data_IF_116557579550
#
_entry.id   IF_116557579550
#
_cell.length_a   1.000
_cell.length_b   1.000
_cell.length_c   1.000
_cell.angle_alpha   90.00
_cell.angle_beta   90.00
_cell.angle_gamma   90.00
#
_symmetry.space_group_name_H-M   'P 1'
#
loop_
_entity.id
_entity.type
_entity.pdbx_description
1 polymer ?
#
# COMPACT_ATOMS: atom_id res chain seq x y z
N UNK A 1 -68.84 -22.73 -77.34
CA UNK A 1 -68.24 -23.48 -76.19
C UNK A 1 -66.73 -23.09 -75.64
N UNK A 2 -66.23 -22.81 -76.52
CA UNK A 2 -64.58 -22.28 -76.37
C UNK A 2 -64.73 -21.10 -75.61
N UNK A 3 -65.70 -19.99 -76.28
CA UNK A 3 -64.93 -18.81 -75.55
C UNK A 3 -65.94 -18.41 -74.30
N UNK A 4 -66.82 -19.56 -73.36
CA UNK A 4 -67.32 -19.75 -72.02
C UNK A 4 -65.82 -20.15 -71.35
N UNK A 5 -65.61 -21.27 -71.68
CA UNK A 5 -64.06 -21.83 -70.72
C UNK A 5 -63.26 -20.84 -70.48
N UNK A 6 -63.09 -19.99 -71.80
CA UNK A 6 -61.78 -18.85 -71.37
C UNK A 6 -62.46 -17.77 -70.08
N UNK A 7 -63.60 -17.29 -70.16
CA UNK A 7 -63.90 -16.22 -69.47
C UNK A 7 -63.83 -16.69 -68.12
N UNK A 8 -64.13 -17.84 -67.77
CA UNK A 8 -64.09 -18.67 -66.33
C UNK A 8 -62.68 -18.38 -65.75
N UNK A 9 -61.63 -19.11 -66.72
CA UNK A 9 -60.26 -19.28 -66.33
C UNK A 9 -59.96 -17.66 -66.07
N UNK A 10 -60.04 -16.53 -66.97
CA UNK A 10 -59.73 -15.32 -66.46
C UNK A 10 -60.20 -14.91 -65.61
N UNK A 11 -61.59 -15.01 -65.05
CA UNK A 11 -61.93 -14.82 -63.88
C UNK A 11 -61.54 -15.77 -63.04
N UNK A 12 -60.79 -16.51 -63.28
CA UNK A 12 -60.08 -17.58 -62.02
C UNK A 12 -58.98 -16.87 -61.53
N UNK A 13 -57.88 -16.73 -63.03
CA UNK A 13 -56.57 -16.02 -62.67
C UNK A 13 -56.57 -14.36 -61.99
N UNK A 14 -58.11 -13.58 -62.33
CA UNK A 14 -58.56 -12.81 -62.01
C UNK A 14 -58.64 -12.45 -60.25
N UNK A 15 -58.97 -13.54 -59.55
CA UNK A 15 -59.66 -13.71 -58.47
C UNK A 15 -58.36 -14.10 -58.14
N UNK A 16 -57.48 -15.37 -58.26
CA UNK A 16 -55.57 -16.21 -57.60
C UNK A 16 -55.32 -14.17 -57.78
N UNK A 17 -55.41 -13.68 -58.59
CA UNK A 17 -54.96 -12.33 -58.23
C UNK A 17 -54.74 -11.51 -57.48
N UNK A 18 -55.98 -11.19 -57.39
CA UNK A 18 -56.62 -10.20 -56.46
C UNK A 18 -56.50 -10.73 -54.89
N UNK A 19 -56.43 -12.03 -54.74
CA UNK A 19 -56.33 -12.63 -53.74
C UNK A 19 -54.72 -12.73 -52.94
N UNK A 20 -54.20 -12.86 -54.03
CA UNK A 20 -52.89 -12.52 -53.69
C UNK A 20 -52.57 -11.38 -53.24
N UNK A 21 -52.73 -10.25 -53.96
CA UNK A 21 -52.18 -8.69 -53.70
C UNK A 21 -52.95 -8.36 -52.78
N UNK A 22 -54.12 -8.91 -51.85
CA UNK A 22 -54.84 -8.64 -50.88
C UNK A 22 -54.01 -9.12 -49.60
N UNK A 23 -53.66 -10.43 -49.82
CA UNK A 23 -53.01 -11.02 -49.12
C UNK A 23 -51.35 -10.29 -48.78
N UNK A 24 -50.78 -9.83 -49.83
CA UNK A 24 -49.81 -8.72 -49.99
C UNK A 24 -49.63 -7.81 -48.93
N UNK A 25 -51.11 -6.72 -49.13
CA UNK A 25 -51.16 -5.42 -48.63
C UNK A 25 -51.50 -5.85 -47.55
N UNK A 26 -51.77 -7.16 -46.74
CA UNK A 26 -52.52 -7.29 -45.51
C UNK A 26 -51.21 -7.66 -44.95
N UNK A 27 -50.08 -8.46 -45.51
CA UNK A 27 -48.39 -8.44 -44.58
C UNK A 27 -47.72 -7.37 -44.73
N UNK A 28 -47.70 -6.40 -45.73
CA UNK A 28 -46.93 -5.22 -45.27
C UNK A 28 -47.90 -4.12 -44.53
N UNK A 29 -49.33 -4.28 -44.46
CA UNK A 29 -49.68 -3.27 -43.34
C UNK A 29 -49.56 -4.13 -41.72
N UNK A 30 -49.65 -5.47 -41.76
CA UNK A 30 -48.92 -6.09 -40.69
C UNK A 30 -47.66 -5.59 -40.03
N UNK A 31 -46.81 -5.83 -40.64
CA UNK A 31 -45.70 -5.35 -41.08
C UNK A 31 -44.73 -3.47 -40.33
N UNK A 32 -46.04 -3.38 -41.31
CA UNK A 32 -46.10 -1.61 -40.84
C UNK A 32 -46.81 -1.06 -39.34
N UNK A 33 -47.26 -2.30 -39.27
CA UNK A 33 -48.18 -2.21 -37.74
C UNK A 33 -47.56 -2.23 -36.80
N UNK A 34 -46.76 -3.56 -37.23
CA UNK A 34 -45.78 -4.01 -36.16
C UNK A 34 -44.11 -3.30 -36.00
N UNK A 35 -43.81 -2.34 -37.32
CA UNK A 35 -42.94 -1.35 -37.00
C UNK A 35 -43.18 0.17 -36.19
N UNK A 36 -44.54 0.03 -36.69
CA UNK A 36 -45.42 1.99 -36.00
C UNK A 36 -45.31 1.19 -34.21
N UNK A 37 -45.74 0.22 -34.07
CA UNK A 37 -45.96 -0.47 -32.37
C UNK A 37 -44.61 -0.24 -31.66
N UNK A 38 -43.92 -0.69 -32.14
CA UNK A 38 -42.14 -1.11 -31.99
C UNK A 38 -41.31 0.62 -31.57
N UNK A 39 -41.88 1.66 -32.94
CA UNK A 39 -41.60 2.74 -32.96
C UNK A 39 -42.16 3.75 -31.76
N UNK A 40 -43.57 3.07 -31.05
CA UNK A 40 -44.64 4.29 -30.09
C UNK A 40 -43.84 3.35 -28.95
N UNK A 41 -43.14 1.71 -29.11
CA UNK A 41 -42.81 1.25 -27.81
C UNK A 41 -41.45 2.07 -27.24
N UNK A 42 -40.54 1.89 -28.11
CA UNK A 42 -39.30 2.56 -28.14
C UNK A 42 -39.36 4.36 -27.84
N UNK A 43 -40.01 5.04 -28.29
CA UNK A 43 -40.09 6.28 -28.06
C UNK A 43 -41.29 6.96 -26.71
N UNK A 44 -41.71 6.15 -26.91
CA UNK A 44 -42.98 6.83 -25.84
C UNK A 44 -42.61 5.49 -24.31
N UNK A 45 -42.81 4.18 -24.37
CA UNK A 45 -42.89 3.68 -23.48
C UNK A 45 -41.63 3.49 -22.70
N UNK A 46 -40.58 3.26 -23.50
CA UNK A 46 -38.92 3.07 -23.02
C UNK A 46 -38.26 3.72 -23.08
N UNK A 47 -38.96 5.14 -23.80
CA UNK A 47 -38.28 6.21 -24.00
C UNK A 47 -37.21 6.56 -22.86
N UNK A 48 -37.94 6.40 -21.21
CA UNK A 48 -37.11 7.22 -20.07
C UNK A 48 -35.74 6.05 -19.90
N UNK A 49 -36.11 4.81 -20.17
CA UNK A 49 -35.16 3.75 -19.82
C UNK A 49 -33.64 4.06 -20.87
N UNK A 50 -34.74 4.34 -22.19
CA UNK A 50 -33.31 4.61 -22.93
C UNK A 50 -32.84 5.80 -23.21
N UNK A 51 -33.17 6.62 -22.51
CA UNK A 51 -32.51 8.48 -21.86
C UNK A 51 -31.42 7.98 -20.85
N UNK A 52 -32.05 6.94 -19.91
CA UNK A 52 -31.05 6.89 -19.17
C UNK A 52 -29.71 6.15 -19.22
N UNK A 53 -29.88 5.40 -20.22
CA UNK A 53 -28.72 4.14 -20.71
C UNK A 53 -27.93 4.91 -21.76
N UNK A 54 -28.51 6.10 -22.18
CA UNK A 54 -27.81 7.08 -22.94
C UNK A 54 -26.92 7.83 -22.17
N UNK A 55 -27.56 8.56 -20.99
CA UNK A 55 -26.90 9.91 -20.33
C UNK A 55 -26.29 8.95 -19.43
N UNK A 56 -26.20 7.77 -19.00
CA UNK A 56 -25.07 6.66 -18.48
C UNK A 56 -23.94 6.12 -19.10
N UNK A 57 -24.20 6.61 -20.40
CA UNK A 57 -23.05 6.08 -21.39
C UNK A 57 -22.95 7.24 -22.24
N UNK A 58 -23.12 8.22 -21.58
CA UNK A 58 -22.46 9.77 -22.04
C UNK A 58 -21.97 10.87 -21.07
N UNK A 59 -22.16 10.51 -19.74
CA UNK A 59 -21.51 11.68 -18.96
C UNK A 59 -20.70 10.18 -17.97
N UNK A 60 -19.26 10.79 -17.74
CA UNK A 60 -18.32 10.00 -17.39
C UNK A 60 -17.30 10.78 -16.03
N UNK A 61 -17.69 10.07 -14.41
CA UNK A 61 -17.04 10.89 -13.52
C UNK A 61 -15.83 10.26 -13.81
N UNK A 62 -14.87 11.54 -13.59
CA UNK A 62 -13.16 11.35 -13.36
C UNK A 62 -12.95 11.90 -12.22
N UNK A 63 -12.15 11.11 -11.49
CA UNK A 63 -11.47 11.39 -10.20
C UNK A 63 -10.76 12.15 -10.44
N UNK A 64 -10.53 13.41 -9.49
CA UNK A 64 -9.58 14.46 -9.33
C UNK A 64 -8.89 14.26 -8.30
N UNK A 65 -7.76 13.75 -8.04
CA UNK A 65 -6.61 13.27 -7.07
C UNK A 65 -6.73 14.06 -6.27
N UNK A 66 -6.36 14.45 -4.61
CA UNK A 66 -5.68 15.16 -3.94
C UNK A 66 -4.46 15.33 -3.44
N UNK A 67 -4.06 16.31 -3.26
CA UNK A 67 -2.41 16.72 -3.04
C UNK A 67 -2.32 15.83 -1.25
N UNK A 68 -1.73 15.08 -1.34
CA UNK A 68 -1.59 14.04 0.04
C UNK A 68 -0.72 15.23 0.95
N UNK A 69 -1.17 15.42 2.50
CA UNK A 69 -0.37 15.71 3.51
C UNK A 69 0.61 15.65 3.71
N UNK A 70 1.73 16.85 4.02
CA UNK A 70 3.18 16.86 4.10
C UNK A 70 3.52 16.19 5.32
N UNK A 71 4.93 15.54 4.99
CA UNK A 71 5.55 15.45 6.39
C UNK A 71 6.73 16.47 6.83
N UNK A 72 6.24 16.89 8.22
CA UNK A 72 7.28 17.91 8.42
C UNK A 72 8.04 17.73 10.25
N UNK A 73 9.12 18.62 10.34
CA UNK A 73 9.71 17.90 11.35
C UNK A 73 9.11 19.18 12.40
N UNK A 74 9.12 18.90 13.97
CA UNK A 74 8.49 19.98 14.97
C UNK A 74 8.82 21.50 14.21
N UNK A 75 10.50 21.88 13.79
CA UNK A 75 10.37 22.67 13.17
C UNK A 75 9.92 23.88 12.29
N UNK A 76 9.21 23.12 11.11
CA UNK A 76 8.53 23.32 10.37
C UNK A 76 9.84 22.63 9.06
N UNK A 77 10.68 22.09 9.01
CA UNK A 77 11.41 21.61 8.03
C UNK A 77 10.63 20.68 7.29
N UNK A 78 10.34 20.59 5.98
CA UNK A 78 9.83 19.49 5.47
C UNK A 78 10.31 18.77 4.65
N UNK A 79 10.36 17.43 5.00
CA UNK A 79 10.79 15.75 4.55
C UNK A 79 10.05 15.56 3.91
N UNK A 80 8.93 15.37 3.00
CA UNK A 80 8.48 14.68 2.45
C UNK A 80 7.34 15.92 1.53
N UNK A 81 7.64 15.75 0.06
CA UNK A 81 6.73 16.93 -0.82
C UNK A 81 5.81 15.86 -1.87
N UNK A 82 4.84 16.32 -2.50
CA UNK A 82 4.29 15.93 -3.64
C UNK A 82 4.56 16.94 -4.94
N UNK A 83 6.09 16.04 -5.70
CA UNK A 83 6.12 16.21 -7.22
C UNK A 83 5.63 16.17 -8.08
N UNK A 84 5.50 16.87 -9.21
CA UNK A 84 4.88 16.27 -10.64
C UNK A 84 5.51 15.40 -11.46
N UNK A 85 4.77 14.47 -12.07
CA UNK A 85 5.10 13.37 -12.91
C UNK A 85 4.56 12.87 -13.56
N UNK A 86 5.12 12.69 -14.66
CA UNK A 86 4.11 12.12 -16.09
C UNK A 86 3.76 10.44 -16.13
N UNK A 87 2.73 10.27 -16.27
CA UNK A 87 2.35 8.75 -16.18
C UNK A 87 1.60 8.49 -17.52
N UNK A 88 2.14 7.66 -18.04
CA UNK A 88 1.03 6.69 -19.18
C UNK A 88 0.25 6.03 -18.53
N UNK A 89 -1.08 6.51 -19.20
CA UNK A 89 -2.27 6.12 -18.96
C UNK A 89 -3.17 5.24 -20.17
N UNK A 90 -4.08 4.06 -20.50
CA UNK A 90 -4.67 3.49 -21.32
C UNK A 90 -6.40 3.85 -20.90
N UNK A 91 -6.64 3.80 -21.64
CA UNK A 91 -8.30 4.01 -21.60
C UNK A 91 -8.78 2.41 -21.95
N UNK A 92 -9.38 1.73 -21.25
CA UNK A 92 -9.96 0.22 -21.68
C UNK A 92 -11.16 0.27 -22.77
N UNK A 93 -12.00 1.18 -22.63
CA UNK A 93 -13.01 1.46 -23.47
C UNK A 93 -12.57 1.48 -25.58
N UNK A 94 -11.75 1.86 -25.48
CA UNK A 94 -10.79 2.98 -26.97
C UNK A 94 -9.71 1.81 -27.25
N UNK A 95 -9.55 0.70 -26.39
CA UNK A 95 -8.82 -0.47 -27.02
C UNK A 95 -9.30 -1.40 -28.06
N UNK A 96 -9.40 -1.68 -29.13
CA UNK A 96 -9.05 -2.89 -29.83
C UNK A 96 -8.57 -4.26 -29.36
N UNK A 97 -7.48 -4.04 -29.57
CA UNK A 97 -6.71 -4.77 -28.49
C UNK A 97 -5.56 -4.40 -27.78
N UNK A 98 -5.97 -4.89 -26.11
CA UNK A 98 -5.07 -4.22 -25.18
C UNK A 98 -3.58 -4.79 -25.69
N UNK A 99 -3.39 -6.21 -25.52
CA UNK A 99 -2.19 -7.10 -25.89
C UNK A 99 -1.19 -6.77 -26.91
N UNK A 100 -1.92 -6.73 -27.89
CA UNK A 100 -0.96 -5.82 -29.15
C UNK A 100 -0.50 -4.54 -28.59
N UNK A 101 -1.14 -3.68 -28.31
CA UNK A 101 -0.91 -2.41 -28.16
C UNK A 101 0.61 -2.48 -26.76
N UNK A 102 0.22 -3.39 -25.71
CA UNK A 102 1.47 -3.16 -24.63
C UNK A 102 2.57 -3.73 -25.11
N UNK A 103 2.47 -4.69 -25.95
CA UNK A 103 3.73 -5.62 -26.82
C UNK A 103 4.51 -4.29 -27.66
N UNK A 104 3.46 -3.56 -28.64
CA UNK A 104 4.14 -2.22 -29.67
C UNK A 104 4.74 -1.47 -28.60
N UNK A 105 4.36 -0.95 -27.56
CA UNK A 105 5.03 -0.37 -26.26
C UNK A 105 6.19 -0.86 -25.90
N UNK A 106 6.53 -1.94 -25.59
CA UNK A 106 7.44 -2.46 -24.87
C UNK A 106 8.70 -2.33 -26.39
N UNK A 107 8.39 -2.90 -27.75
CA UNK A 107 9.10 -2.93 -28.43
C UNK A 107 9.62 -1.99 -28.74
N UNK A 108 9.05 -0.47 -28.80
CA UNK A 108 8.94 1.06 -28.82
C UNK A 108 9.72 1.16 -27.35
N UNK A 109 10.24 0.34 -26.95
CA UNK A 109 11.12 0.86 -25.47
C UNK A 109 10.45 2.45 -24.72
N UNK A 110 9.09 2.13 -24.88
CA UNK A 110 7.87 3.27 -23.80
C UNK A 110 7.66 2.47 -22.46
N UNK A 111 7.58 1.49 -22.71
CA UNK A 111 6.92 0.79 -21.72
C UNK A 111 8.44 -0.30 -20.93
N UNK A 112 8.42 -0.99 -19.80
CA UNK A 112 9.55 -1.73 -19.36
C UNK A 112 8.71 -3.14 -19.41
N UNK A 113 9.45 -4.26 -19.11
CA UNK A 113 8.23 -5.45 -18.88
C UNK A 113 7.69 -5.77 -17.69
N UNK A 114 8.30 -4.84 -16.74
CA UNK A 114 7.36 -4.91 -15.34
C UNK A 114 6.25 -4.06 -15.68
N UNK A 115 6.63 -2.71 -16.06
CA UNK A 115 4.96 -2.35 -16.00
C UNK A 115 4.17 -3.01 -16.97
N UNK A 116 4.81 -3.65 -17.88
CA UNK A 116 4.04 -4.68 -18.19
C UNK A 116 3.00 -5.35 -17.52
N UNK A 117 3.87 -6.13 -16.99
CA UNK A 117 3.55 -7.36 -16.21
C UNK A 117 2.42 -7.07 -14.83
N UNK A 118 3.20 -5.44 -14.00
CA UNK A 118 2.29 -4.76 -13.58
C UNK A 118 1.10 -4.43 -13.90
N UNK A 119 0.59 -3.99 -15.16
CA UNK A 119 -0.82 -3.74 -15.64
C UNK A 119 -1.44 -4.86 -15.87
N UNK A 120 -0.81 -5.80 -16.37
CA UNK A 120 -1.66 -7.23 -16.73
C UNK A 120 -2.37 -7.55 -14.82
N UNK A 121 -1.80 -7.15 -14.13
CA UNK A 121 -2.57 -8.40 -12.62
C UNK A 121 -3.52 -7.38 -12.45
N UNK A 122 -3.20 -5.86 -13.20
CA UNK A 122 -4.21 -4.94 -12.61
C UNK A 122 -5.57 -4.61 -13.23
N UNK A 123 -5.62 -5.48 -14.69
CA UNK A 123 -6.66 -5.06 -15.69
C UNK A 123 -7.49 -6.62 -15.46
N UNK A 124 -7.27 -7.49 -14.34
CA UNK A 124 -8.22 -8.38 -14.87
C UNK A 124 -9.37 -8.29 -14.10
N UNK A 125 -9.54 -7.05 -12.72
CA UNK A 125 -10.55 -5.99 -12.48
C UNK A 125 -11.46 -5.81 -13.33
N UNK A 126 -12.38 -5.77 -14.50
CA UNK A 126 -13.34 -5.09 -15.25
C UNK A 126 -14.58 -4.14 -14.68
N UNK A 127 -14.14 -3.32 -14.02
CA UNK A 127 -15.63 -2.93 -13.30
C UNK A 127 -15.66 -1.80 -13.58
N UNK A 128 -14.71 -0.98 -14.33
CA UNK A 128 -14.52 0.53 -14.90
C UNK A 128 -14.10 0.16 -16.14
N UNK A 129 -15.42 0.63 -17.58
CA UNK A 129 -15.17 0.52 -18.99
C UNK A 129 -14.74 1.95 -19.03
N UNK A 130 -14.71 3.01 -18.46
CA UNK A 130 -14.11 4.24 -18.60
C UNK A 130 -13.07 4.94 -18.21
N UNK A 131 -12.99 4.18 -16.41
CA UNK A 131 -11.49 4.40 -15.91
C UNK A 131 -10.20 4.40 -16.50
N UNK A 132 -9.18 5.27 -16.61
CA UNK A 132 -7.78 5.75 -17.68
C UNK A 132 -7.26 4.19 -16.14
N UNK A 133 -6.07 3.59 -16.60
CA UNK A 133 -5.16 2.43 -16.06
C UNK A 133 -4.10 3.20 -16.47
N UNK A 134 -3.49 3.38 -14.97
CA UNK A 134 -1.90 3.51 -15.39
C UNK A 134 -1.21 2.50 -15.59
N UNK A 135 -0.42 2.61 -16.69
CA UNK A 135 0.66 1.64 -17.43
C UNK A 135 1.94 2.04 -16.89
N UNK A 136 2.62 2.92 -16.79
CA UNK A 136 3.48 3.88 -16.20
C UNK A 136 3.96 5.34 -15.56
N UNK A 137 4.56 4.97 -14.54
CA UNK A 137 4.78 6.21 -13.97
C UNK A 137 6.37 6.19 -14.24
N UNK A 138 6.25 8.19 -13.94
CA UNK A 138 7.83 8.59 -13.79
C UNK A 138 8.39 8.45 -15.14
N UNK A 139 7.29 8.48 -16.00
CA UNK A 139 8.11 8.54 -17.54
C UNK A 139 9.36 9.50 -17.61
N UNK A 140 10.16 8.78 -18.16
CA UNK A 140 11.37 10.11 -18.67
C UNK A 140 11.52 10.44 -19.98
N UNK A 141 11.70 11.62 -19.58
CA UNK A 141 12.07 12.77 -20.67
C UNK A 141 11.86 12.37 -22.26
N UNK A 142 12.79 11.30 -22.76
CA UNK A 142 13.23 10.39 -24.07
C UNK A 142 11.81 9.47 -23.90
N UNK A 143 11.43 8.72 -22.99
CA UNK A 143 9.70 7.88 -22.92
C UNK A 143 8.87 8.56 -23.27
N UNK A 144 8.30 10.44 -22.83
CA UNK A 144 7.72 11.05 -23.04
C UNK A 144 7.93 11.86 -24.74
N UNK A 145 9.13 11.86 -25.00
CA UNK A 145 9.29 12.52 -26.33
C UNK A 145 9.03 10.86 -27.40
N UNK A 146 9.56 9.83 -27.48
CA UNK A 146 9.35 8.85 -28.13
C UNK A 146 7.43 8.75 -28.49
N UNK A 147 7.10 8.53 -27.12
CA UNK A 147 5.40 8.53 -26.88
C UNK A 147 4.90 9.79 -28.14
N UNK A 148 5.45 10.69 -27.63
CA UNK A 148 4.33 12.08 -28.58
C UNK A 148 4.68 11.96 -29.69
N UNK A 149 5.85 11.16 -30.31
CA UNK A 149 6.11 11.70 -31.86
C UNK A 149 5.20 10.35 -32.76
N UNK A 150 4.74 9.61 -31.61
CA UNK A 150 3.68 8.35 -32.36
C UNK A 150 2.42 8.23 -31.52
N UNK A 151 2.31 9.14 -30.78
CA UNK A 151 1.10 9.44 -30.05
C UNK A 151 -0.54 8.88 -30.87
N UNK A 152 -0.46 9.29 -32.41
CA UNK A 152 -1.59 9.25 -33.16
C UNK A 152 -1.60 7.49 -33.55
N UNK A 153 -0.58 6.88 -33.21
CA UNK A 153 -1.13 5.01 -33.49
C UNK A 153 -1.41 4.39 -32.13
N UNK A 154 -1.71 5.52 -31.31
CA UNK A 154 -2.41 4.66 -29.94
C UNK A 154 -3.64 5.82 -29.50
N UNK A 155 -4.45 5.83 -30.32
CA UNK A 155 -5.61 7.16 -30.04
C UNK A 155 -6.40 6.52 -28.33
N UNK A 156 -5.80 5.74 -27.56
CA UNK A 156 -6.75 4.88 -26.56
C UNK A 156 -5.49 5.36 -25.09
N UNK A 157 -4.22 5.70 -25.59
CA UNK A 157 -2.62 6.46 -24.61
C UNK A 157 -3.23 7.62 -24.23
N UNK A 158 -2.45 8.14 -22.83
CA UNK A 158 -2.24 9.21 -22.87
C UNK A 158 -1.57 9.92 -21.99
N UNK A 159 -0.73 10.70 -21.99
CA UNK A 159 0.42 11.08 -20.96
C UNK A 159 -0.72 12.21 -19.76
N UNK A 160 -0.58 11.78 -18.69
CA UNK A 160 -0.97 12.67 -17.86
C UNK A 160 -0.20 13.02 -16.58
N UNK A 161 0.03 14.33 -16.20
CA UNK A 161 0.46 14.88 -14.80
C UNK A 161 -0.13 14.27 -13.47
N UNK A 162 0.59 13.59 -13.13
CA UNK A 162 0.41 12.76 -11.51
C UNK A 162 1.41 13.42 -10.41
N UNK A 163 0.54 14.09 -9.12
CA UNK A 163 1.46 13.68 -7.99
C UNK A 163 2.34 12.48 -7.61
N UNK A 164 3.22 12.54 -7.39
CA UNK A 164 4.24 11.64 -6.56
C UNK A 164 4.96 12.06 -5.60
N UNK A 165 5.23 11.27 -4.88
CA UNK A 165 5.26 11.26 -3.25
C UNK A 165 6.50 11.02 -3.30
N UNK A 166 7.91 12.50 -3.21
CA UNK A 166 8.87 12.43 -2.73
C UNK A 166 9.74 12.51 -1.22
N UNK A 167 10.52 12.09 -1.10
CA UNK A 167 11.31 12.12 0.07
C UNK A 167 12.65 13.42 -0.15
N UNK A 168 12.55 14.09 0.77
CA UNK A 168 13.75 15.04 0.56
C UNK A 168 14.82 14.77 1.38
N UNK A 169 14.73 13.68 2.34
CA UNK A 169 15.40 13.36 2.75
C UNK A 169 16.23 12.43 3.09
N UNK A 170 15.76 11.54 1.47
CA UNK A 170 16.42 10.20 0.95
C UNK A 170 16.25 9.39 2.42
N UNK A 171 17.34 8.30 2.28
CA UNK A 171 17.70 7.11 3.67
C UNK A 171 17.35 7.50 4.85
N UNK A 172 17.34 9.00 5.72
CA UNK A 172 17.58 9.68 6.79
C UNK A 172 16.45 8.92 7.78
N UNK A 173 15.33 9.05 7.29
CA UNK A 173 13.90 8.88 7.95
C UNK A 173 13.23 7.98 7.51
N UNK A 174 13.95 6.95 6.32
CA UNK A 174 12.96 5.66 5.48
C UNK A 174 12.47 5.01 6.01
N UNK A 175 12.60 4.69 7.75
CA UNK A 175 12.06 3.32 8.29
C UNK A 175 10.82 4.09 9.27
N UNK A 176 11.09 5.45 9.16
CA UNK A 176 10.33 6.24 10.35
C UNK A 176 9.10 6.98 9.12
N UNK A 177 9.48 7.22 7.99
CA UNK A 177 8.71 7.87 6.62
C UNK A 177 7.72 6.61 6.04
N UNK A 178 8.28 5.55 6.24
CA UNK A 178 7.97 4.63 5.29
C UNK A 178 7.95 4.94 3.84
N UNK A 179 6.77 4.76 2.79
CA UNK A 179 6.69 5.28 1.34
C UNK A 179 5.49 4.70 1.00
N UNK A 180 5.04 4.87 -0.21
CA UNK A 180 3.85 5.30 -1.16
C UNK A 180 4.01 3.76 -1.81
N UNK A 181 2.73 3.61 -1.94
CA UNK A 181 3.04 2.40 -3.34
C UNK A 181 1.29 2.31 -4.19
N UNK A 182 0.87 1.76 -4.99
CA UNK A 182 -0.67 1.34 -4.92
C UNK A 182 -0.97 0.76 -4.93
N UNK A 183 -2.57 1.00 -4.48
CA UNK A 183 -3.38 0.17 -3.58
C UNK A 183 -3.60 -1.12 -4.54
N UNK A 184 -3.85 -3.08 -3.61
CA UNK A 184 -4.19 -3.90 -4.09
C UNK A 184 -5.44 -4.37 -3.30
N UNK A 185 -5.66 -5.55 -4.54
CA UNK A 185 -7.27 -5.82 -4.24
C UNK A 185 -7.62 -5.97 -2.65
N UNK A 186 -6.63 -6.55 -1.93
CA UNK A 186 -6.81 -6.95 -0.82
C UNK A 186 -6.99 -5.80 0.10
N UNK A 187 -6.49 -4.52 -0.08
CA UNK A 187 -6.16 -3.17 0.70
C UNK A 187 -8.02 -2.63 0.01
N UNK A 188 -8.24 -2.45 -0.80
CA UNK A 188 -9.64 -2.62 -1.26
C UNK A 188 -10.63 -2.25 -0.81
N UNK A 189 -10.48 -4.64 -0.82
CA UNK A 189 -11.80 -4.95 0.54
C UNK A 189 -11.48 -4.45 1.74
N UNK A 190 -10.71 -4.58 2.61
CA UNK A 190 -10.74 -4.01 3.41
C UNK A 190 -10.85 -2.69 3.62
N UNK A 191 -11.18 -1.77 2.87
CA UNK A 191 -11.45 -0.24 2.95
C UNK A 191 -12.87 -0.57 2.90
N UNK A 192 -13.57 -0.43 3.94
CA UNK A 192 -15.17 -0.81 4.39
C UNK A 192 -15.42 0.61 4.06
N UNK A 193 -15.10 1.58 4.08
CA UNK A 193 -16.10 3.29 3.85
C UNK A 193 -15.29 4.14 2.59
N UNK A 194 -14.36 3.67 1.65
CA UNK A 194 -13.78 4.44 1.18
C UNK A 194 -13.79 3.58 -0.45
N UNK A 195 -14.33 3.71 -1.42
CA UNK A 195 -14.27 3.11 -2.83
C UNK A 195 -12.43 4.02 -3.26
N UNK A 196 -11.64 3.49 -3.17
CA UNK A 196 -10.70 3.98 -3.91
C UNK A 196 -10.33 3.69 -5.39
N UNK A 197 -10.10 4.69 -6.07
CA UNK A 197 -9.54 4.43 -7.60
C UNK A 197 -8.64 3.64 -7.62
N UNK A 198 -8.23 2.28 -8.48
CA UNK A 198 -7.32 1.46 -8.74
C UNK A 198 -6.16 2.03 -9.27
N UNK A 199 -5.98 3.32 -9.54
CA UNK A 199 -4.72 4.02 -9.55
C UNK A 199 -4.31 4.85 -8.36
N UNK A 200 -5.28 4.90 -7.49
CA UNK A 200 -4.52 5.34 -6.16
C UNK A 200 -3.46 4.89 -5.44
N UNK A 201 -2.41 5.52 -5.00
CA UNK A 201 -1.09 5.82 -3.85
C UNK A 201 -1.72 5.57 -2.77
N UNK A 202 -1.74 4.84 -1.30
CA UNK A 202 -1.64 4.72 -0.41
C UNK A 202 -0.17 4.68 0.89
N UNK A 203 -0.24 5.04 2.05
CA UNK A 203 1.28 4.15 2.45
C UNK A 203 1.13 3.19 2.74
N UNK A 204 2.53 2.37 2.74
CA UNK A 204 2.25 0.68 2.83
C UNK A 204 3.36 0.86 4.26
N UNK A 205 3.98 1.49 4.50
CA UNK A 205 4.90 1.65 6.17
C UNK A 205 4.65 2.79 6.59
N UNK A 206 5.08 2.50 7.59
CA UNK A 206 5.54 4.02 8.50
C UNK A 206 4.73 5.32 8.94
N UNK A 207 5.14 6.30 8.66
CA UNK A 207 3.85 7.75 8.93
C UNK A 207 3.16 7.37 7.91
N UNK A 208 3.63 7.25 6.52
CA UNK A 208 2.62 7.23 5.71
C UNK A 208 1.37 6.46 5.65
N UNK A 209 1.74 4.74 6.49
CA UNK A 209 0.70 3.98 6.36
C UNK A 209 -0.21 4.50 7.47
N UNK A 210 1.05 4.78 8.56
CA UNK A 210 -0.08 5.06 9.97
C UNK A 210 -0.97 6.21 9.97
N UNK A 211 -0.57 7.01 9.26
CA UNK A 211 -1.58 8.27 9.00
C UNK A 211 -2.44 8.40 7.78
N UNK A 212 -2.45 7.43 6.59
CA UNK A 212 -2.98 7.12 5.66
C UNK A 212 -4.25 8.45 5.93
N UNK A 213 -5.34 7.61 6.63
CA UNK A 213 -6.64 8.65 6.65
C UNK A 213 -6.58 10.22 6.31
N UNK A 214 -5.64 10.46 7.40
CA UNK A 214 -5.50 11.36 7.71
C UNK A 214 -4.79 12.84 6.37
N UNK A 215 -3.42 11.52 5.93
CA UNK A 215 -2.56 12.53 4.67
C UNK A 215 -3.51 12.41 3.32
N UNK A 216 -4.25 11.18 3.59
CA UNK A 216 -4.96 11.01 1.88
C UNK A 216 -5.71 12.31 1.47
N UNK A 217 -5.98 12.69 2.09
CA UNK A 217 -7.59 13.85 1.71
C UNK A 217 -8.95 13.17 1.15
N UNK A 218 -9.53 14.16 0.57
CA UNK A 218 -10.60 13.76 -0.02
C UNK A 218 -10.60 14.27 -1.62
N UNK A 219 -11.07 12.26 -1.69
CA UNK A 219 -11.25 12.88 -3.85
C UNK A 219 -12.35 13.38 -4.25
N UNK A 220 -11.71 14.72 -5.29
CA UNK A 220 -12.96 15.13 -6.05
C UNK A 220 -13.29 14.85 -7.29
N UNK A 221 -14.04 15.06 -7.89
CA UNK A 221 -14.35 14.31 -9.25
C UNK A 221 -14.97 15.11 -10.11
N UNK A 222 -14.91 15.31 -11.36
CA UNK A 222 -15.09 15.79 -12.42
C UNK A 222 -16.19 15.15 -13.36
N UNK A 223 -16.80 15.53 -13.29
CA UNK A 223 -17.86 15.29 -14.38
C UNK A 223 -18.17 15.75 -15.86
N UNK A 224 -17.95 14.78 -16.30
CA UNK A 224 -17.97 15.27 -18.09
C UNK A 224 -18.98 14.57 -19.09
N UNK A 225 -19.55 15.26 -19.84
CA UNK A 225 -19.97 14.55 -21.22
C UNK A 225 -19.09 14.27 -22.41
N UNK A 226 -19.50 12.98 -22.72
CA UNK A 226 -18.61 12.73 -23.63
C UNK A 226 -19.08 12.37 -24.94
N UNK A 227 -18.69 11.91 -26.35
CA UNK A 227 -18.96 11.15 -27.37
C UNK A 227 -18.74 9.78 -27.53
N UNK A 228 -19.58 9.65 -28.61
CA UNK A 228 -19.48 8.33 -28.61
C UNK A 228 -17.78 7.37 -29.03
N UNK A 229 -17.14 8.28 -28.79
CA UNK A 229 -15.56 8.07 -28.71
C UNK A 229 -14.88 8.06 -27.40
N UNK A 230 -15.45 8.42 -26.43
CA UNK A 230 -14.95 9.26 -25.41
C UNK A 230 -14.30 10.40 -25.28
N UNK A 231 -14.28 11.10 -26.14
CA UNK A 231 -13.84 12.10 -25.93
C UNK A 231 -14.89 13.26 -25.67
N UNK A 232 -14.08 14.01 -24.29
CA UNK A 232 -14.80 14.96 -23.11
C UNK A 232 -15.13 16.22 -24.57
N UNK A 233 -16.43 15.77 -24.42
CA UNK A 233 -17.22 17.51 -25.08
C UNK A 233 -17.32 18.71 -24.70
N UNK A 234 -17.62 18.57 -23.12
CA UNK A 234 -18.16 19.79 -21.97
C UNK A 234 -17.82 19.39 -20.84
N UNK A 235 -17.41 19.94 -20.05
CA UNK A 235 -17.54 19.47 -17.91
C UNK A 235 -18.84 20.02 -17.58
N UNK A 236 -19.60 19.49 -17.34
CA UNK A 236 -20.95 19.47 -16.04
C UNK A 236 -20.41 20.08 -14.79
N UNK A 237 -20.30 19.38 -14.15
CA UNK A 237 -19.70 19.75 -12.78
C UNK A 237 -18.52 19.27 -12.32
N UNK A 238 -17.97 19.87 -11.23
CA UNK A 238 -16.36 19.66 -10.54
C UNK A 238 -16.91 19.96 -9.32
N UNK A 239 -16.25 18.71 -8.33
CA UNK A 239 -15.81 18.54 -6.94
C UNK A 239 -14.69 19.07 -6.71
N UNK A 240 -14.00 19.97 -6.25
CA UNK A 240 -12.92 20.01 -5.74
C UNK A 240 -12.74 19.16 -4.66
N UNK A 241 -11.19 18.90 -5.03
CA UNK A 241 -10.65 17.47 -4.13
C UNK A 241 -9.82 18.43 -2.43
N UNK A 242 -9.84 17.95 -1.60
CA UNK A 242 -9.79 18.18 -0.42
C UNK A 242 -8.28 17.44 -0.16
N UNK A 243 -7.36 18.40 0.22
CA UNK A 243 -5.91 18.34 0.69
C UNK A 243 -5.71 17.46 1.83
N UNK A 244 -4.50 16.68 1.96
CA UNK A 244 -4.55 15.88 3.09
C UNK A 244 -3.93 16.72 4.57
N UNK A 245 -4.51 16.72 5.40
CA UNK A 245 -3.68 17.14 6.15
C UNK A 245 -2.07 16.56 6.49
N UNK A 246 -1.55 17.86 7.18
CA UNK A 246 0.18 18.48 7.39
C UNK A 246 0.46 17.27 8.93
N UNK A 247 1.58 16.57 8.80
CA UNK A 247 1.73 15.81 9.87
C UNK A 247 3.06 16.18 10.21
N UNK A 248 3.02 16.34 11.25
CA UNK A 248 4.67 16.90 12.30
C UNK A 248 5.15 15.84 13.29
N UNK A 249 6.56 15.49 13.08
CA UNK A 249 7.47 14.99 13.97
C UNK A 249 7.68 15.46 14.71
N UNK A 250 7.98 14.71 15.93
CA UNK A 250 8.82 14.96 17.27
C UNK A 250 10.60 14.94 17.10
N UNK A 251 10.98 14.07 15.79
CA UNK A 251 12.25 14.03 15.30
C UNK A 251 12.94 15.15 15.25
N UNK A 252 14.38 14.95 15.56
CA UNK A 252 15.60 15.82 15.62
C UNK A 252 15.81 15.50 14.20
N UNK A 253 16.58 16.12 13.07
CA UNK A 253 17.20 15.60 11.87
C UNK A 253 18.64 15.62 12.73
N UNK A 254 19.29 16.23 13.03
CA UNK A 254 20.70 15.96 13.61
C UNK A 254 21.06 15.23 14.31
N UNK A 255 19.91 14.80 14.98
CA UNK A 255 20.62 13.59 16.14
C UNK A 255 19.60 12.70 15.60
N UNK A 256 18.96 12.37 14.32
CA UNK A 256 18.96 11.34 13.46
C UNK A 256 20.05 11.09 12.76
N UNK A 257 20.46 11.94 11.89
CA UNK A 257 21.48 11.57 10.86
C UNK A 257 22.91 10.99 12.06
N UNK A 258 23.23 11.92 13.67
CA UNK A 258 23.93 11.48 14.04
C UNK A 258 23.95 10.19 14.24
N UNK A 259 22.82 9.35 14.32
CA UNK A 259 22.06 7.90 15.31
C UNK A 259 22.45 7.41 13.82
N UNK A 260 22.35 7.89 12.49
CA UNK A 260 22.44 6.81 11.31
C UNK A 260 24.01 6.83 11.19
N UNK A 261 24.17 7.58 11.08
CA UNK A 261 25.93 7.69 10.77
C UNK A 261 26.79 6.87 11.91
N UNK A 262 26.24 6.68 13.40
CA UNK A 262 26.73 5.89 14.17
C UNK A 262 26.83 4.58 13.76
N UNK A 263 25.41 4.23 13.72
CA UNK A 263 24.79 2.79 12.81
C UNK A 263 26.21 2.22 11.99
N UNK A 264 26.42 3.10 11.11
CA UNK A 264 27.21 2.86 9.83
C UNK A 264 26.94 1.85 9.06
N UNK A 265 25.83 1.60 8.77
CA UNK A 265 24.93 0.33 7.98
C UNK A 265 24.64 -0.83 9.02
N UNK A 266 25.06 -0.97 9.73
CA UNK A 266 24.87 -1.98 10.46
C UNK A 266 23.67 -2.70 10.91
N UNK A 267 23.44 -3.70 11.00
CA UNK A 267 22.11 -4.58 11.35
C UNK A 267 21.95 -4.37 12.98
N UNK A 268 21.04 -3.30 13.16
CA UNK A 268 20.65 -2.67 14.26
C UNK A 268 19.90 -1.43 14.45
N UNK A 269 19.11 -1.23 15.52
CA UNK A 269 18.81 0.11 15.99
C UNK A 269 19.00 1.37 17.08
N UNK A 270 19.07 2.38 16.87
CA UNK A 270 18.98 3.44 18.17
C UNK A 270 18.02 4.21 17.76
N UNK A 271 17.41 4.61 19.29
CA UNK A 271 16.16 5.29 19.54
C UNK A 271 16.19 5.98 20.79
N UNK A 272 16.50 7.41 20.46
CA UNK A 272 16.43 8.03 21.56
C UNK A 272 15.24 9.09 22.01
N UNK A 273 14.60 9.30 23.06
CA UNK A 273 13.24 9.71 23.64
C UNK A 273 13.61 10.78 24.24
N UNK A 274 12.87 11.90 24.70
CA UNK A 274 12.81 12.47 25.69
C UNK A 274 12.19 11.80 27.01
N UNK A 275 12.83 12.02 28.27
CA UNK A 275 12.16 11.50 29.24
C UNK A 275 11.34 11.76 30.41
N UNK A 276 11.25 13.13 29.69
CA UNK A 276 10.11 14.10 30.49
C UNK A 276 8.80 14.25 29.15
N UNK A 277 8.95 14.19 27.92
CA UNK A 277 7.82 14.42 27.41
C UNK A 277 7.46 12.89 26.93
N UNK A 278 8.11 11.72 26.67
CA UNK A 278 8.31 10.53 26.00
C UNK A 278 8.03 11.01 24.49
N UNK A 279 8.29 11.83 24.01
CA UNK A 279 8.74 12.04 22.15
C UNK A 279 9.76 11.28 21.61
N UNK A 280 9.68 10.54 20.81
CA UNK A 280 10.84 10.01 20.10
C UNK A 280 12.18 11.42 19.15
N UNK A 281 13.01 11.51 19.46
CA UNK A 281 13.61 12.47 19.08
C UNK A 281 14.80 11.86 18.08
N UNK A 282 14.91 10.44 17.95
CA UNK A 282 15.86 9.92 17.01
C UNK A 282 15.10 8.09 17.10
N UNK A 283 14.97 7.86 15.21
CA UNK A 283 14.35 6.52 15.54
C UNK A 283 15.27 5.79 14.20
N UNK A 284 16.09 5.45 14.52
CA UNK A 284 16.71 4.98 13.23
C UNK A 284 16.87 3.17 13.10
N UNK A 285 16.71 2.65 12.39
CA UNK A 285 16.85 1.00 11.52
C UNK A 285 17.98 0.89 10.82
N UNK A 286 19.05 -0.19 10.99
CA UNK A 286 19.66 -0.01 9.85
C UNK A 286 19.93 -1.96 9.04
N UNK A 287 20.34 -1.90 8.32
CA UNK A 287 20.58 -1.17 7.21
C UNK A 287 19.14 -0.27 6.73
N UNK A 288 19.79 1.05 6.28
CA UNK A 288 18.28 1.87 5.81
C UNK A 288 18.24 1.40 4.24
N UNK A 289 17.31 2.48 3.48
CA UNK A 289 17.30 2.31 2.20
C UNK A 289 16.60 3.83 1.91
N UNK A 290 16.57 4.21 0.22
CA UNK A 290 16.15 5.17 -0.13
C UNK A 290 14.73 4.87 -0.48
N UNK A 291 13.51 5.18 0.50
CA UNK A 291 12.06 5.45 0.49
C UNK A 291 11.85 6.06 -1.49
N UNK A 292 12.80 7.06 -2.02
CA UNK A 292 12.40 7.47 -3.25
C UNK A 292 12.91 6.05 -4.48
N UNK A 293 13.08 5.06 -4.02
CA UNK A 293 13.50 3.85 -5.19
C UNK A 293 11.78 2.74 -5.47
N UNK A 294 10.89 3.28 -4.92
CA UNK A 294 9.57 2.87 -4.75
C UNK A 294 9.09 4.01 -6.44
N UNK A 295 9.78 5.03 -6.46
CA UNK A 295 9.04 5.67 -7.16
C UNK A 295 10.15 5.48 -8.76
N UNK A 296 10.46 4.90 -8.93
CA UNK A 296 11.11 3.90 -9.72
C UNK A 296 10.43 3.21 -10.53
N UNK A 297 10.59 3.25 -12.35
CA UNK A 297 9.81 1.91 -12.91
C UNK A 297 11.02 0.93 -13.37
N UNK A 298 11.95 1.37 -12.70
CA UNK A 298 13.60 0.26 -12.99
C UNK A 298 13.59 -1.27 -11.96
N UNK A 299 12.62 -2.44 -12.58
CA UNK A 299 12.78 -3.53 -11.82
C UNK A 299 14.17 -3.83 -10.86
N UNK A 300 15.21 -3.74 -11.51
CA UNK A 300 16.49 -4.25 -11.02
C UNK A 300 16.72 -3.32 -9.54
N UNK A 301 16.31 -2.43 -9.23
CA UNK A 301 16.24 -1.90 -8.09
C UNK A 301 15.72 -2.77 -6.81
N UNK A 302 14.13 -2.63 -7.25
CA UNK A 302 13.19 -3.38 -6.46
C UNK A 302 13.75 -4.74 -5.95
N UNK A 303 13.95 -5.73 -6.68
CA UNK A 303 14.16 -6.78 -6.94
C UNK A 303 15.32 -7.02 -5.61
N UNK A 304 17.05 -6.38 -5.97
CA UNK A 304 17.38 -6.31 -5.25
C UNK A 304 16.88 -5.77 -3.49
N UNK A 305 16.48 -4.53 -3.24
CA UNK A 305 15.89 -4.52 -1.90
C UNK A 305 15.08 -5.21 -1.10
N UNK A 306 14.12 -5.77 -2.07
CA UNK A 306 13.28 -7.05 -1.39
C UNK A 306 13.77 -8.41 -1.44
N UNK A 307 14.85 -8.90 -2.43
CA UNK A 307 15.93 -10.15 -1.99
C UNK A 307 17.11 -9.72 -1.27
N UNK A 308 17.59 -9.09 -0.76
CA UNK A 308 18.39 -8.27 0.12
C UNK A 308 18.63 -9.31 1.16
N UNK A 309 19.52 -9.86 1.50
CA UNK A 309 19.28 -10.65 2.58
C UNK A 309 20.30 -10.00 4.03
N UNK A 310 19.61 -8.76 3.82
CA UNK A 310 20.14 -7.75 4.76
C UNK A 310 18.79 -7.43 5.75
N UNK A 311 18.21 -7.57 4.15
CA UNK A 311 16.17 -6.88 5.09
C UNK A 311 16.35 -5.56 5.31
N UNK A 312 16.75 -4.47 4.50
CA UNK A 312 16.89 -3.24 4.81
C UNK A 312 15.45 -2.61 4.78
N UNK A 313 14.56 -3.29 4.62
CA UNK A 313 13.35 -2.83 4.39
C UNK A 313 12.47 -2.69 6.22
N UNK A 314 13.13 -4.34 6.96
CA UNK A 314 12.26 -4.23 8.26
C UNK A 314 13.13 -3.26 9.32
N UNK A 315 12.26 -2.59 9.87
CA UNK A 315 12.27 -1.70 10.90
C UNK A 315 12.47 -2.00 12.32
N UNK A 316 13.80 -2.73 12.56
CA UNK A 316 14.78 -3.22 13.88
C UNK A 316 13.98 -2.30 15.06
N UNK A 317 13.73 -1.09 14.75
CA UNK A 317 13.69 -0.52 16.20
C UNK A 317 12.29 -0.71 16.33
N UNK A 318 11.44 -0.85 15.77
CA UNK A 318 10.05 -1.24 16.22
C UNK A 318 9.33 -2.79 15.80
N UNK A 319 10.30 -3.67 15.19
CA UNK A 319 9.13 -4.85 14.50
C UNK A 319 10.79 -5.61 15.07
N UNK A 320 11.38 -5.43 15.48
CA UNK A 320 12.98 -5.95 15.96
C UNK A 320 12.62 -6.86 16.97
N UNK A 321 12.65 -7.89 17.65
CA UNK A 321 12.49 -8.64 18.37
C UNK A 321 14.17 -9.20 19.14
N UNK A 322 14.31 -8.73 19.99
CA UNK A 322 16.04 -9.24 20.75
C UNK A 322 16.41 -9.56 21.96
N UNK A 323 16.85 -10.62 22.31
CA UNK A 323 17.30 -11.05 23.96
C UNK A 323 17.58 -9.56 24.43
N UNK A 324 16.78 -9.26 25.97
CA UNK A 324 17.29 -8.26 26.52
C UNK A 324 19.07 -8.09 26.93
N UNK A 325 19.59 -9.39 27.55
CA UNK A 325 20.80 -9.33 28.31
C UNK A 325 21.16 -8.65 28.92
N UNK A 326 22.29 -8.23 29.52
CA UNK A 326 22.71 -7.55 30.77
C UNK A 326 21.66 -6.25 31.18
N UNK A 327 21.13 -5.98 29.85
CA UNK A 327 19.88 -4.31 30.20
C UNK A 327 18.85 -4.98 31.22
N UNK A 328 18.61 -6.34 31.74
CA UNK A 328 17.43 -6.56 32.55
C UNK A 328 18.04 -6.59 33.95
N UNK A 329 19.51 -6.64 33.44
CA UNK A 329 19.98 -6.69 34.92
C UNK A 329 19.58 -5.85 36.47
N UNK A 330 19.15 -4.61 36.23
CA UNK A 330 19.28 -3.42 37.07
C UNK A 330 17.57 -4.17 37.26
N UNK A 331 16.74 -4.50 36.77
CA UNK A 331 15.33 -4.52 37.11
C UNK A 331 15.12 -6.04 37.87
N UNK A 332 16.00 -7.26 37.43
CA UNK A 332 16.20 -8.16 38.18
C UNK A 332 17.06 -8.30 39.71
N UNK A 333 17.38 -7.16 40.12
CA UNK A 333 18.13 -7.09 41.32
C UNK A 333 17.25 -6.11 42.01
N UNK A 334 16.62 -5.06 41.45
CA UNK A 334 15.30 -4.48 42.18
C UNK A 334 14.59 -5.60 42.53
N UNK A 335 14.09 -6.24 42.05
CA UNK A 335 12.92 -6.89 42.59
C UNK A 335 13.55 -8.19 43.79
N UNK A 336 14.90 -8.28 43.69
CA UNK A 336 15.76 -9.25 44.50
C UNK A 336 15.52 -8.75 46.22
N UNK A 337 15.51 -7.20 45.71
CA UNK A 337 15.75 -6.15 46.76
C UNK A 337 14.48 -5.85 47.50
N UNK A 338 13.55 -5.86 46.66
CA UNK A 338 12.06 -5.69 46.84
C UNK A 338 11.25 -6.82 47.40
N UNK A 339 11.60 -7.86 47.08
CA UNK A 339 10.98 -9.58 47.94
C UNK A 339 12.00 -9.64 49.08
N UNK A 340 12.93 -8.88 48.80
CA UNK A 340 13.81 -9.40 50.49
C UNK A 340 14.58 -10.77 49.96
N UNK A 341 15.05 -11.50 49.19
CA UNK A 341 16.03 -12.65 48.57
C UNK A 341 17.31 -11.52 48.83
N UNK A 342 17.55 -10.57 48.22
CA UNK A 342 18.72 -9.97 48.49
C UNK A 342 18.93 -8.59 49.52
N UNK A 343 19.87 -8.21 49.79
CA UNK A 343 20.20 -6.87 50.33
C UNK A 343 21.64 -6.12 49.80
N UNK A 344 21.76 -5.09 49.89
CA UNK A 344 23.27 -4.11 49.28
C UNK A 344 24.11 -4.91 49.60
N UNK A 345 24.21 -6.00 51.02
CA UNK A 345 25.53 -6.43 51.20
C UNK A 345 25.65 -8.06 51.27
N UNK A 346 24.15 -8.61 50.18
CA UNK A 346 24.49 -9.86 50.48
C UNK A 346 26.05 -9.94 49.07
N UNK A 347 26.20 -10.81 49.73
CA UNK A 347 27.50 -11.17 48.38
C UNK A 347 27.35 -12.81 47.78
N UNK A 348 27.64 -12.90 46.61
CA UNK A 348 27.96 -14.30 45.92
C UNK A 348 29.45 -14.48 45.72
N UNK A 349 30.18 -16.09 45.36
CA UNK A 349 31.04 -16.34 44.95
C UNK A 349 30.85 -16.64 43.58
N UNK A 350 31.10 -15.29 42.54
CA UNK A 350 31.38 -15.78 41.09
C UNK A 350 32.78 -16.08 40.32
N UNK A 351 32.53 -17.82 40.08
CA UNK A 351 33.88 -18.70 39.69
C UNK A 351 33.82 -18.55 38.48
N UNK A 352 33.24 -17.70 37.86
CA UNK A 352 32.67 -17.50 36.23
C UNK A 352 31.51 -18.70 35.49
N UNK A 353 31.05 -19.24 36.25
CA UNK A 353 29.86 -20.49 36.24
C UNK A 353 28.92 -20.57 37.17
N UNK A 354 27.82 -20.94 36.79
CA UNK A 354 26.66 -21.17 37.99
C UNK A 354 26.35 -22.37 37.17
N UNK A 355 25.44 -23.39 38.22
CA UNK A 355 25.57 -24.61 37.75
C UNK A 355 24.05 -25.17 39.01
N UNK A 356 23.34 -25.48 38.39
CA UNK A 356 21.81 -25.79 39.53
C UNK A 356 21.81 -26.94 40.34
N UNK A 357 22.74 -28.28 39.60
CA UNK A 357 22.81 -29.39 40.41
C UNK A 357 24.27 -29.44 40.05
N UNK A 358 25.00 -30.64 40.95
CA UNK A 358 26.85 -30.75 41.43
C UNK A 358 26.67 -31.73 39.48
N UNK A 359 26.01 -32.38 39.10
CA UNK A 359 25.72 -33.05 37.61
C UNK A 359 25.55 -31.97 36.38
N UNK A 360 24.81 -30.65 36.34
CA UNK A 360 23.88 -29.67 35.68
C UNK A 360 24.83 -29.44 34.97
N UNK A 361 24.32 -28.77 34.26
CA UNK A 361 24.79 -28.20 33.31
C UNK A 361 25.09 -26.73 33.70
N UNK A 362 26.40 -26.18 33.18
CA UNK A 362 27.36 -25.24 33.65
C UNK A 362 26.94 -23.89 32.60
N UNK A 363 26.11 -22.89 33.35
CA UNK A 363 25.98 -21.84 32.33
C UNK A 363 27.03 -21.00 33.13
N UNK A 364 27.75 -20.66 31.81
CA UNK A 364 29.01 -19.63 31.77
C UNK A 364 28.88 -18.06 31.86
N UNK A 365 29.36 -17.27 32.86
CA UNK A 365 29.31 -15.87 32.39
C UNK A 365 30.26 -15.79 31.64
N UNK A 366 30.55 -14.41 31.23
CA UNK A 366 31.40 -13.69 30.05
C UNK A 366 32.97 -14.03 30.30
N UNK A 367 33.22 -13.88 32.22
CA UNK A 367 34.78 -14.11 32.28
C UNK A 367 34.95 -15.21 33.04
N UNK A 368 35.73 -16.03 32.58
CA UNK A 368 35.97 -17.71 32.58
C UNK A 368 36.51 -17.56 34.18
N UNK A 369 37.53 -16.64 34.86
CA UNK A 369 37.90 -16.81 36.40
C UNK A 369 36.77 -16.37 37.04
N UNK A 370 35.76 -15.90 36.59
CA UNK A 370 34.78 -15.05 37.44
C UNK A 370 35.17 -13.76 38.05
N UNK A 371 34.27 -13.34 38.71
CA UNK A 371 34.67 -11.88 39.48
C UNK A 371 35.20 -12.11 40.87
N UNK A 372 34.94 -13.52 41.66
CA UNK A 372 35.12 -14.00 42.77
C UNK A 372 33.95 -13.28 43.80
N UNK A 373 33.81 -12.27 44.88
CA UNK A 373 32.68 -11.73 45.63
C UNK A 373 32.56 -10.57 45.16
N UNK A 374 31.27 -10.91 44.84
CA UNK A 374 30.34 -9.85 44.23
C UNK A 374 28.95 -9.50 45.12
N UNK A 375 28.60 -8.10 44.93
CA UNK A 375 27.35 -7.66 45.86
C UNK A 375 26.69 -7.19 44.11
N UNK A 376 25.66 -6.52 44.74
CA UNK A 376 24.34 -6.17 43.58
C UNK A 376 25.46 -5.45 43.07
N UNK A 377 25.83 -4.11 43.80
CA UNK A 377 26.29 -3.09 42.78
C UNK A 377 27.71 -2.92 42.10
N UNK A 378 28.52 -4.59 42.67
CA UNK A 378 29.51 -4.97 41.75
C UNK A 378 29.06 -5.49 40.62
N UNK A 379 27.99 -6.41 41.11
CA UNK A 379 27.29 -7.39 39.78
C UNK A 379 26.92 -6.92 38.68
N UNK A 380 26.14 -5.48 38.83
CA UNK A 380 25.95 -4.52 37.61
C UNK A 380 26.99 -3.86 37.20
N UNK A 381 27.54 -3.07 37.98
CA UNK A 381 29.37 -2.36 37.35
C UNK A 381 30.06 -3.17 36.47
N UNK A 382 30.05 -4.96 36.82
CA UNK A 382 31.23 -5.76 36.58
C UNK A 382 30.07 -6.82 35.26
N UNK A 383 28.87 -6.59 35.24
CA UNK A 383 27.90 -7.68 34.82
C UNK A 383 28.06 -8.87 34.63
N UNK A 384 27.97 -9.21 35.98
CA UNK A 384 28.42 -10.79 36.56
C UNK A 384 27.04 -11.30 36.17
N UNK A 385 26.80 -12.70 35.16
CA UNK A 385 26.04 -13.06 34.78
C UNK A 385 25.54 -14.29 36.37
N UNK A 386 26.63 -14.66 37.02
CA UNK A 386 26.63 -15.76 37.72
C UNK A 386 25.50 -15.16 39.03
N UNK A 387 25.28 -13.70 39.65
CA UNK A 387 25.67 -13.34 40.37
C UNK A 387 23.38 -13.17 39.76
N UNK A 388 23.06 -13.40 38.88
CA UNK A 388 22.06 -13.00 38.34
C UNK A 388 21.17 -13.94 37.84
N UNK A 389 22.20 -15.60 37.47
CA UNK A 389 21.76 -17.15 37.59
C UNK A 389 21.07 -17.24 38.81
N UNK A 390 22.34 -17.21 39.73
CA UNK A 390 21.79 -17.56 41.50
C UNK A 390 20.53 -16.84 41.86
N UNK A 391 20.21 -15.65 41.64
CA UNK A 391 18.79 -14.75 42.18
C UNK A 391 17.84 -15.12 41.61
N UNK A 392 18.42 -15.45 40.22
CA UNK A 392 16.34 -16.02 39.20
C UNK A 392 16.18 -16.96 39.54
N UNK A 393 17.52 -17.65 40.38
CA UNK A 393 15.97 -19.32 40.54
C UNK A 393 15.47 -18.88 42.45
N UNK A 394 16.01 -18.39 42.85
CA UNK A 394 15.41 -17.59 44.13
C UNK A 394 13.86 -17.28 43.54
N UNK A 395 13.89 -16.04 43.23
CA UNK A 395 13.14 -15.25 42.23
C UNK A 395 11.53 -16.19 41.36
N UNK A 396 11.87 -17.32 40.88
CA UNK A 396 11.34 -17.68 40.09
C UNK A 396 10.78 -16.99 39.01
N UNK A 397 10.37 -17.73 37.82
CA UNK A 397 10.51 -17.02 36.84
C UNK A 397 9.18 -16.20 36.34
N UNK A 398 7.59 -16.02 37.15
CA UNK A 398 6.45 -15.89 37.38
C UNK A 398 6.23 -14.93 38.07
N UNK A 399 7.64 -14.52 39.15
CA UNK A 399 7.48 -13.30 39.66
C UNK A 399 8.05 -12.49 38.74
N UNK A 400 9.63 -13.17 38.49
CA UNK A 400 9.98 -11.94 37.47
C UNK A 400 9.27 -11.64 36.37
N UNK A 401 8.66 -11.70 35.29
CA UNK A 401 7.60 -11.50 34.97
C UNK A 401 6.50 -10.68 35.01
N UNK A 402 5.83 -10.97 36.38
CA UNK A 402 5.04 -10.02 37.33
C UNK A 402 5.52 -8.61 36.78
N UNK A 403 6.99 -8.79 37.58
CA UNK A 403 7.41 -7.47 37.83
C UNK A 403 7.78 -6.90 36.77
N UNK A 404 8.17 -7.55 35.88
CA UNK A 404 8.79 -6.58 34.50
C UNK A 404 7.42 -6.23 33.45
N UNK A 405 6.55 -6.75 33.74
CA UNK A 405 5.10 -6.31 32.89
C UNK A 405 4.91 -4.92 33.95
N UNK A 406 5.21 -4.17 34.89
CA UNK A 406 5.06 -3.49 35.59
C UNK A 406 5.82 -2.14 35.11
N UNK A 407 6.73 -2.51 34.35
CA UNK A 407 7.70 -1.72 33.88
C UNK A 407 7.66 -1.49 32.19
N UNK A 408 6.32 -2.04 31.59
CA UNK A 408 5.77 -2.14 30.46
C UNK A 408 6.52 -3.53 29.16
N UNK A 409 7.24 -4.44 30.45
CA UNK A 409 8.01 -5.45 29.37
C UNK A 409 6.50 -6.16 28.84
N UNK A 410 6.68 -6.60 27.55
CA UNK A 410 5.78 -7.49 27.00
C UNK A 410 4.01 -6.58 26.73
N UNK A 411 4.26 -5.28 26.66
CA UNK A 411 3.28 -4.70 26.08
C UNK A 411 3.83 -3.78 24.91
N UNK A 412 3.20 -3.49 23.93
CA UNK A 412 3.14 -2.66 23.03
C UNK A 412 3.55 -1.15 23.63
N UNK A 413 4.67 -0.30 23.06
CA UNK A 413 5.27 0.65 23.46
C UNK A 413 4.05 2.31 23.81
N UNK A 414 3.18 2.08 22.37
CA UNK A 414 2.36 2.86 21.65
C UNK A 414 3.32 3.74 21.28
N UNK A 415 4.14 3.39 20.64
CA UNK A 415 4.63 4.61 19.19
C UNK A 415 3.79 4.01 18.07
N UNK A 416 3.61 5.34 17.89
CA UNK A 416 2.43 5.38 16.75
C UNK A 416 2.20 5.13 15.51
N UNK A 417 3.56 4.78 15.36
CA UNK A 417 3.86 4.01 13.15
C UNK A 417 3.06 2.63 13.56
N UNK A 418 2.59 2.27 12.65
CA UNK A 418 2.07 0.80 12.19
C UNK A 418 2.89 0.00 12.65
N UNK A 419 2.90 -0.75 13.46
CA UNK A 419 3.83 -1.91 14.00
C UNK A 419 2.67 -3.09 13.26
N UNK A 420 3.40 -3.28 12.38
CA UNK A 420 2.93 -4.95 12.42
C UNK A 420 2.94 -5.59 13.28
N UNK A 421 2.08 -6.23 13.99
CA UNK A 421 2.11 -6.42 15.41
C UNK A 421 3.13 -7.48 15.55
N UNK A 422 3.43 -7.13 17.27
CA UNK A 422 4.80 -7.62 17.19
C UNK A 422 3.84 -8.95 17.87
N UNK A 423 3.80 -9.79 16.50
CA UNK A 423 3.52 -11.15 16.83
C UNK A 423 4.97 -11.87 17.63
N UNK A 424 5.30 -11.64 18.52
CA UNK A 424 6.33 -12.71 19.63
C UNK A 424 5.86 -14.06 18.65
N UNK A 425 6.57 -14.50 17.63
CA UNK A 425 6.88 -15.62 17.22
C UNK A 425 6.94 -16.51 18.77
N UNK A 426 5.98 -17.59 18.43
CA UNK A 426 5.81 -18.26 19.88
C UNK A 426 7.04 -18.99 19.62
N UNK A 427 8.02 -18.78 21.08
CA UNK A 427 9.09 -19.75 21.40
C UNK A 427 9.43 -20.69 20.81
N UNK A 428 10.53 -21.22 20.35
CA UNK A 428 10.99 -22.12 19.66
C UNK A 428 10.23 -23.64 20.47
N UNK A 429 9.72 -23.11 22.18
CA UNK A 429 9.81 -24.43 23.00
C UNK A 429 8.14 -24.69 22.63
N UNK A 430 7.45 -23.91 21.91
CA UNK A 430 6.08 -23.79 22.12
C UNK A 430 5.25 -24.45 20.78
N UNK A 431 6.10 -24.68 20.46
CA UNK A 431 6.49 -25.91 19.00
C UNK A 431 6.36 -27.33 19.02
N UNK A 432 6.03 -28.00 20.43
CA UNK A 432 6.26 -29.23 20.65
C UNK A 432 5.19 -29.69 19.95
#
# INVERSE_FOLDING_TARGET
MSEFLNLDREKEAQTKLTNRSTFLLVLVGLFGFITLFQLVKLTVLDSGLYTTISDENRIVRVPIYPSRGLIKLSNGEIVTENIVSQALTISSSKTKDIEQTLKELKENLIINEIQLLAYKEKSIDKKSKYERVVIAENLSQQQIARFSVESDRWPSLSIEARLMRFNLSGPIFSHVLGYVGQINLEEIEDSINFSYPLSFQIGKSGVEKSYEEQMRGGVGYKTIEVDVHGKEIRELTRVIPKKGSDIYLALDKDLQELARNELAGRKGAIVALDPNTGFIKALVSGPDFNPNIFNKTEIGDLDIIFNDLESPLFNRAISGSYPPASTIKPFIGLLGLKEGEIDWNTTIEDEGFFQLNEEGRKYRGWKEEGHGQVNLAKSIIESSDVFFYQLATQLTVDRIAIFLKKFGFGFKTGVDLYACLLYTSPSPRDRG
#
